data_IF_379910901700
#
_entry.id   IF_379910901700
#
_cell.length_a   1.000
_cell.length_b   1.000
_cell.length_c   1.000
_cell.angle_alpha   90.00
_cell.angle_beta   90.00
_cell.angle_gamma   90.00
#
_symmetry.space_group_name_H-M   'P 1'
#
loop_
_entity.id
_entity.type
_entity.pdbx_description
1 polymer ?
#
# COMPACT_ATOMS: atom_id res chain seq x y z
N UNK A 1 -2.03 1.62 6.99
CA UNK A 1 -2.53 2.18 5.68
C UNK A 1 -2.91 0.25 5.40
N UNK A 2 -4.29 0.41 5.39
CA UNK A 2 -4.97 -1.00 5.10
C UNK A 2 -4.79 -1.32 3.75
N UNK A 3 -4.26 -0.68 2.78
CA UNK A 3 -4.54 -1.15 1.13
C UNK A 3 -3.43 -0.33 0.42
N UNK A 4 -2.56 0.16 0.93
CA UNK A 4 -1.63 0.73 0.40
C UNK A 4 -0.14 -0.29 0.22
N UNK A 5 0.55 0.47 -1.02
CA UNK A 5 1.73 -0.41 -1.50
C UNK A 5 2.70 0.90 -0.23
N UNK A 6 3.37 -0.11 0.42
CA UNK A 6 4.18 1.10 1.36
C UNK A 6 5.52 1.27 0.83
N UNK A 7 5.59 0.79 -0.46
CA UNK A 7 6.99 1.70 -1.03
C UNK A 7 6.76 3.46 -0.85
N UNK A 8 5.81 3.73 -1.84
CA UNK A 8 5.71 5.07 -1.81
C UNK A 8 5.48 5.65 -0.68
N UNK A 9 5.20 5.25 0.34
CA UNK A 9 5.05 5.85 1.25
C UNK A 9 5.64 6.10 2.05
N UNK A 10 7.08 5.26 2.28
CA UNK A 10 7.78 5.14 3.01
C UNK A 10 8.65 6.16 2.03
N UNK A 11 8.61 6.37 0.69
CA UNK A 11 9.43 7.34 -0.38
C UNK A 11 9.42 8.47 -0.09
N UNK A 12 8.44 8.96 0.49
CA UNK A 12 7.94 10.43 1.35
C UNK A 12 8.74 10.88 1.91
N UNK A 13 9.14 10.14 2.76
CA UNK A 13 10.59 10.18 3.81
C UNK A 13 11.64 10.43 3.03
N UNK A 14 12.12 10.92 1.84
CA UNK A 14 13.07 11.00 1.35
C UNK A 14 13.39 11.69 0.41
N UNK A 15 12.00 12.15 -0.01
CA UNK A 15 11.71 12.16 -1.37
C UNK A 15 11.53 14.01 -1.20
N UNK A 16 10.59 14.59 -0.07
CA UNK A 16 10.07 15.63 0.38
C UNK A 16 10.97 16.15 1.55
N UNK A 17 11.29 17.25 0.98
CA UNK A 17 12.65 17.89 1.64
C UNK A 17 11.48 18.21 3.04
N UNK A 18 10.61 18.81 2.69
CA UNK A 18 9.88 19.63 4.20
C UNK A 18 9.68 18.51 5.21
N UNK A 19 9.44 17.03 4.69
CA UNK A 19 9.07 15.72 5.34
C UNK A 19 10.57 15.07 6.12
N UNK A 20 11.77 15.19 5.33
CA UNK A 20 12.99 14.49 5.56
C UNK A 20 13.74 15.35 6.29
N UNK A 21 13.14 16.70 6.04
CA UNK A 21 14.37 17.58 7.45
C UNK A 21 13.22 17.42 9.04
N UNK A 22 12.66 16.73 9.07
CA UNK A 22 11.61 16.94 10.26
C UNK A 22 11.18 15.65 10.73
N UNK A 23 11.73 14.55 10.03
CA UNK A 23 11.39 12.97 10.34
C UNK A 23 12.11 11.79 10.05
N UNK A 24 12.00 11.49 11.08
CA UNK A 24 12.93 10.09 10.11
C UNK A 24 12.10 8.83 10.58
N UNK A 25 11.79 8.00 9.65
CA UNK A 25 11.51 6.81 8.88
C UNK A 25 12.31 5.69 10.12
N UNK A 26 11.66 5.30 11.04
CA UNK A 26 12.21 4.31 12.56
C UNK A 26 12.12 3.29 11.38
N UNK A 27 11.23 2.60 11.35
CA UNK A 27 11.08 1.05 10.65
C UNK A 27 9.50 1.30 10.08
N UNK A 28 8.93 0.21 9.36
CA UNK A 28 7.78 -0.28 8.93
C UNK A 28 7.24 -1.65 9.71
N UNK A 29 6.28 -1.31 10.55
CA UNK A 29 5.79 -2.31 11.38
C UNK A 29 4.02 -2.60 10.11
N UNK A 30 4.07 -3.89 10.47
CA UNK A 30 2.86 -4.66 9.45
C UNK A 30 2.48 -5.62 10.18
N UNK A 31 1.15 -5.43 10.10
CA UNK A 31 0.19 -6.00 11.25
C UNK A 31 -1.17 -7.45 10.02
N UNK A 32 -0.50 -8.60 10.39
CA UNK A 32 -1.48 -9.53 9.76
C UNK A 32 -2.46 -10.09 10.83
N UNK A 33 -3.18 -10.63 10.39
CA UNK A 33 -4.85 -10.72 10.97
C UNK A 33 -4.64 -12.35 10.86
N UNK A 34 -4.54 -12.70 12.02
CA UNK A 34 -4.37 -14.41 11.98
C UNK A 34 -5.75 -14.98 11.75
N UNK A 35 -6.65 -14.85 11.67
CA UNK A 35 -8.29 -15.21 10.93
C UNK A 35 -8.39 -15.18 9.24
N UNK A 36 -7.65 -13.88 8.81
CA UNK A 36 -8.17 -13.54 7.53
C UNK A 36 -6.52 -13.17 6.68
N UNK A 37 -5.09 -13.48 7.47
CA UNK A 37 -4.39 -13.05 6.96
C UNK A 37 -4.03 -13.96 6.30
N UNK A 38 -4.33 -15.38 5.67
CA UNK A 38 -4.24 -16.47 4.74
C UNK A 38 -4.37 -16.04 3.52
N UNK A 39 -5.66 -15.78 3.57
CA UNK A 39 -6.77 -15.50 2.54
C UNK A 39 -6.20 -13.82 1.82
N UNK A 40 -5.84 -13.13 2.67
CA UNK A 40 -5.25 -11.97 1.85
C UNK A 40 -4.02 -12.04 1.28
N UNK A 41 -3.40 -13.19 2.26
CA UNK A 41 -2.21 -13.21 1.41
C UNK A 41 -2.22 -13.94 0.08
N UNK A 42 -3.60 -14.51 0.07
CA UNK A 42 -3.67 -15.49 -1.60
C UNK A 42 -4.08 -14.35 -2.66
N UNK A 43 -4.97 -13.81 -1.53
CA UNK A 43 -5.98 -12.73 -3.00
C UNK A 43 -5.23 -10.97 -3.34
N UNK A 44 -4.20 -10.87 -2.38
CA UNK A 44 -4.24 -9.50 -2.80
C UNK A 44 -2.52 -9.02 -2.45
N UNK A 45 -1.97 -8.82 -3.97
CA UNK A 45 -0.73 -8.17 -4.10
C UNK A 45 -0.14 -7.30 -3.61
N UNK A 46 -1.28 -6.38 -2.65
CA UNK A 46 -0.54 -5.47 -1.87
C UNK A 46 -0.27 -5.70 -0.23
N UNK A 47 -1.48 -6.86 -0.01
CA UNK A 47 -0.98 -7.60 1.36
C UNK A 47 0.59 -8.46 1.21
N UNK A 48 0.96 -8.76 0.18
CA UNK A 48 2.46 -9.45 0.13
C UNK A 48 3.29 -9.04 0.12
N UNK A 49 3.00 -7.47 -0.81
CA UNK A 49 4.35 -6.10 -0.67
C UNK A 49 4.25 -5.51 0.75
N UNK A 50 3.49 -5.48 1.47
CA UNK A 50 3.19 -5.14 2.89
C UNK A 50 3.79 -6.00 3.57
N UNK A 51 4.58 -7.46 3.65
CA UNK A 51 4.33 -8.38 4.05
C UNK A 51 6.25 -8.02 3.84
N UNK A 52 6.23 -7.81 2.53
CA UNK A 52 8.04 -7.92 2.45
C UNK A 52 8.55 -6.85 2.64
N UNK A 53 8.17 -5.57 2.62
CA UNK A 53 8.08 -4.51 3.04
C UNK A 53 8.18 -4.13 4.44
N UNK A 54 8.29 -5.17 5.17
CA UNK A 54 7.98 -4.81 6.70
C UNK A 54 9.55 -5.13 7.23
N UNK A 55 9.64 -4.19 8.49
CA UNK A 55 10.71 -4.39 9.39
C UNK A 55 10.45 -5.04 10.61
N UNK A 56 9.50 -4.97 10.84
CA UNK A 56 8.55 -5.75 12.31
C UNK A 56 7.36 -6.23 11.79
N UNK A 57 7.06 -7.48 11.70
CA UNK A 57 5.68 -8.02 11.33
C UNK A 57 4.94 -8.83 13.35
N UNK A 58 3.36 -8.75 13.93
CA UNK A 58 2.87 -8.81 13.82
C UNK A 58 1.73 -9.01 14.00
N UNK A 59 1.70 -10.75 13.94
CA UNK A 59 0.13 -11.49 14.03
C UNK A 59 -0.98 -11.49 15.28
N UNK A 60 -1.77 -10.48 14.81
CA UNK A 60 -2.86 -9.96 15.68
C UNK A 60 -4.19 -11.62 15.74
N UNK A 61 -5.39 -11.06 16.74
CA UNK A 61 -6.23 -11.76 17.08
C UNK A 61 -5.98 -13.09 16.86
N UNK A 62 -4.94 -13.15 17.55
CA UNK A 62 -4.28 -14.88 17.65
C UNK A 62 -5.38 -15.51 18.88
N UNK A 63 -6.33 -15.12 19.43
CA UNK A 63 -7.06 -15.53 20.27
C UNK A 63 -8.72 -15.94 19.48
N UNK A 64 -8.92 -15.57 18.04
CA UNK A 64 -9.70 -15.85 17.48
C UNK A 64 -9.30 -17.27 16.54
N UNK A 65 -8.12 -18.09 16.61
CA UNK A 65 -7.48 -19.26 15.72
C UNK A 65 -6.71 -20.04 16.39
N UNK A 66 -6.94 -21.20 16.26
CA UNK A 66 -5.89 -22.14 16.92
C UNK A 66 -4.30 -22.02 16.57
N UNK A 67 -3.46 -22.39 17.72
CA UNK A 67 -2.03 -22.08 17.93
C UNK A 67 -1.58 -22.58 16.52
N UNK A 68 -2.07 -23.76 15.99
CA UNK A 68 -1.79 -24.26 14.58
C UNK A 68 -1.68 -23.57 13.35
N UNK A 69 -2.67 -23.39 13.43
CA UNK A 69 -3.21 -22.03 12.56
C UNK A 69 -2.13 -20.58 12.41
N UNK A 70 -1.83 -20.50 13.75
CA UNK A 70 -0.69 -19.34 14.10
C UNK A 70 0.39 -19.60 13.58
N UNK A 71 0.84 -20.93 13.79
CA UNK A 71 2.58 -21.43 12.98
C UNK A 71 2.36 -21.40 11.70
N UNK A 72 1.21 -21.99 11.31
CA UNK A 72 1.22 -22.13 10.11
C UNK A 72 1.11 -20.58 9.23
N UNK A 73 0.70 -19.60 9.34
CA UNK A 73 0.49 -18.14 8.74
C UNK A 73 1.99 -17.79 9.01
N UNK A 74 2.92 -17.62 10.35
CA UNK A 74 4.46 -17.89 10.83
C UNK A 74 4.89 -18.59 9.87
N UNK A 75 4.88 -19.63 9.72
CA UNK A 75 5.51 -20.28 8.18
C UNK A 75 5.93 -19.73 7.17
N UNK A 76 4.38 -19.22 6.60
CA UNK A 76 4.19 -18.25 5.20
C UNK A 76 4.62 -17.37 5.22
N UNK A 77 4.87 -16.37 6.20
CA UNK A 77 4.99 -14.38 6.56
C UNK A 77 6.90 -14.81 6.47
N UNK A 78 7.79 -15.96 7.51
CA UNK A 78 8.89 -16.09 7.69
C UNK A 78 9.46 -16.62 6.47
N UNK A 79 8.88 -17.39 5.10
CA UNK A 79 9.47 -17.69 3.98
C UNK A 79 9.21 -16.39 2.80
N UNK A 80 8.43 -15.85 3.02
CA UNK A 80 7.96 -14.26 2.85
C UNK A 80 8.89 -13.35 3.02
N UNK A 81 9.03 -13.11 4.15
CA UNK A 81 10.11 -12.30 4.28
C UNK A 81 11.15 -12.46 6.03
N UNK A 82 11.87 -13.16 5.66
CA UNK A 82 12.78 -13.97 6.46
C UNK A 82 14.01 -12.87 7.60
N UNK A 83 13.86 -11.55 6.98
CA UNK A 83 14.76 -10.25 7.76
C UNK A 83 13.64 -9.87 8.84
N UNK A 84 12.06 -9.82 8.60
CA UNK A 84 11.64 -9.06 9.78
C UNK A 84 11.48 -10.12 10.98
N UNK A 85 11.52 -10.10 12.19
CA UNK A 85 11.02 -10.54 13.34
C UNK A 85 9.32 -10.37 13.54
N UNK A 86 8.83 -11.65 13.69
CA UNK A 86 7.41 -11.98 13.83
C UNK A 86 7.08 -12.36 15.03
N UNK A 87 6.43 -11.85 15.52
CA UNK A 87 5.37 -11.99 16.70
C UNK A 87 4.24 -12.02 17.19
N UNK A 88 3.50 -12.83 17.78
CA UNK A 88 2.18 -13.11 18.05
C UNK A 88 1.68 -12.35 19.10
N UNK A 89 0.33 -11.58 19.20
CA UNK A 89 -0.30 -10.54 19.90
C UNK A 89 -1.54 -10.95 19.88
N UNK A 90 -2.17 -10.64 21.03
CA UNK A 90 -3.74 -10.60 21.05
C UNK A 90 -3.68 -9.11 21.90
N UNK A 91 -5.76 -9.20 21.63
CA UNK A 91 -6.19 -7.98 21.92
C UNK A 91 -5.22 -6.45 21.54
N UNK A 92 -4.38 -6.42 20.89
CA UNK A 92 -3.77 -5.66 20.82
C UNK A 92 -2.44 -4.42 21.86
N UNK A 93 -1.89 -6.33 22.82
CA UNK A 93 -1.04 -6.08 23.61
C UNK A 93 0.13 -6.06 23.22
N UNK A 94 1.42 -5.00 23.46
CA UNK A 94 2.23 -5.08 22.22
C UNK A 94 3.38 -4.11 23.37
N UNK A 95 4.59 -4.46 23.99
CA UNK A 95 5.24 -3.89 24.46
C UNK A 95 5.67 -2.65 23.36
N UNK A 96 5.77 -1.31 24.26
CA UNK A 96 6.25 -0.14 23.74
C UNK A 96 7.53 -0.43 22.75
N UNK A 97 8.86 -0.72 23.59
CA UNK A 97 9.60 -0.91 23.00
C UNK A 97 9.76 -2.26 21.85
N UNK A 98 8.88 -2.45 21.48
CA UNK A 98 8.56 -3.57 20.45
C UNK A 98 7.79 -2.96 19.33
N UNK A 99 7.80 -1.57 18.89
CA UNK A 99 7.00 -0.84 17.93
C UNK A 99 7.69 0.71 17.82
N UNK A 100 8.39 0.78 18.94
CA UNK A 100 9.20 2.16 19.11
C UNK A 100 10.95 2.12 19.04
N UNK A 101 10.88 2.66 18.17
CA UNK A 101 12.96 2.81 18.42
C UNK A 101 13.56 1.94 17.52
N UNK A 102 12.96 1.04 16.93
CA UNK A 102 13.08 -0.42 16.42
C UNK A 102 14.49 -0.13 15.67
N UNK A 103 14.72 1.12 14.92
CA UNK A 103 15.96 1.70 13.73
C UNK A 103 16.16 0.56 13.04
N UNK A 104 14.72 -0.47 12.77
CA UNK A 104 14.56 -1.36 11.83
C UNK A 104 15.01 -1.07 10.21
N UNK A 105 14.27 0.20 9.69
CA UNK A 105 14.30 1.00 8.49
C UNK A 105 15.96 0.42 7.84
N UNK A 106 16.08 0.23 6.61
CA UNK A 106 17.28 -0.40 5.99
C UNK A 106 17.19 0.03 4.71
N UNK A 107 17.27 1.31 4.06
CA UNK A 107 17.59 1.77 2.92
C UNK A 107 17.96 1.17 1.91
N UNK A 108 18.97 0.34 2.27
CA UNK A 108 19.64 -0.63 0.94
C UNK A 108 18.75 -2.01 0.90
N UNK A 109 18.30 -2.36 1.79
CA UNK A 109 17.05 -4.00 1.71
C UNK A 109 16.35 -3.35 1.41
N UNK A 110 15.62 -2.22 1.26
CA UNK A 110 14.73 -1.90 0.87
C UNK A 110 14.55 -1.69 -1.02
N UNK A 111 16.01 -1.08 -1.23
CA UNK A 111 16.17 -1.30 -2.80
C UNK A 111 16.63 -2.57 -3.46
N UNK A 112 17.47 -3.84 -2.54
CA UNK A 112 17.10 -4.79 -3.02
C UNK A 112 15.97 -5.46 -3.35
N UNK A 113 14.65 -4.54 -2.41
CA UNK A 113 13.05 -5.41 -3.06
C UNK A 113 12.50 -4.53 -4.00
N UNK A 114 13.31 -3.35 -4.23
CA UNK A 114 12.35 -2.43 -5.03
C UNK A 114 13.38 -1.66 -5.66
N UNK A 115 14.44 -2.10 -6.63
CA UNK A 115 15.87 -1.26 -6.91
C UNK A 115 15.07 0.38 -7.51
N UNK A 116 14.00 0.14 -8.06
CA UNK A 116 13.02 2.00 -8.42
C UNK A 116 12.39 2.54 -6.75
N UNK A 117 12.82 2.10 -5.76
CA UNK A 117 12.00 2.89 -4.60
C UNK A 117 12.26 4.43 -4.72
N UNK A 118 13.53 4.92 -4.86
CA UNK A 118 14.21 6.31 -4.97
C UNK A 118 13.92 6.91 -6.06
N UNK A 119 13.25 6.42 -7.06
CA UNK A 119 13.13 7.22 -8.66
C UNK A 119 12.00 7.53 -8.33
N UNK A 120 11.64 9.17 -8.57
CA UNK A 120 10.52 9.63 -9.01
C UNK A 120 9.60 9.03 -10.24
N UNK A 121 9.04 8.55 -10.30
CA UNK A 121 7.41 8.53 -10.96
C UNK A 121 7.27 9.82 -11.33
N UNK A 122 8.39 10.28 -12.74
CA UNK A 122 8.24 11.72 -13.38
C UNK A 122 6.79 11.48 -14.57
N UNK A 123 5.97 11.37 -14.16
CA UNK A 123 4.83 11.67 -14.71
C UNK A 123 4.18 13.37 -15.17
N UNK A 124 5.15 13.33 -16.23
CA UNK A 124 5.43 14.67 -17.13
C UNK A 124 4.13 14.95 -17.50
N UNK A 125 3.34 15.58 -16.80
CA UNK A 125 1.96 16.07 -17.08
C UNK A 125 2.17 17.37 -18.15
N UNK A 126 2.91 17.02 -19.19
CA UNK A 126 3.33 17.73 -20.41
C UNK A 126 1.92 18.43 -20.79
N UNK A 127 1.73 19.58 -20.65
CA UNK A 127 0.67 20.64 -21.16
C UNK A 127 0.26 20.12 -22.32
N UNK A 128 -0.79 19.85 -22.39
CA UNK A 128 -1.18 19.08 -23.81
C UNK A 128 -2.26 20.49 -24.02
N UNK A 129 -1.60 21.50 -24.41
CA UNK A 129 -1.91 23.00 -24.64
C UNK A 129 -2.49 22.42 -26.44
N UNK A 130 -3.75 22.54 -26.00
CA UNK A 130 -4.56 22.00 -27.67
C UNK A 130 -5.18 23.47 -27.66
N UNK A 131 -3.91 24.49 -28.56
CA UNK A 131 -4.48 25.29 -29.15
C UNK A 131 -5.19 24.83 -30.24
N UNK A 132 -6.81 24.92 -30.36
CA UNK A 132 -7.91 24.52 -31.29
C UNK A 132 -7.75 25.46 -32.35
N UNK A 133 -6.93 26.00 -33.19
CA UNK A 133 -7.15 26.59 -34.50
C UNK A 133 -8.48 25.94 -35.12
N UNK A 134 -9.57 26.19 -35.13
CA UNK A 134 -10.28 25.61 -36.71
C UNK A 134 -10.34 26.32 -37.64
N UNK A 135 -9.97 25.40 -38.55
CA UNK A 135 -10.26 25.72 -40.13
C UNK A 135 -10.49 23.80 -41.16
N UNK A 136 -11.46 23.64 -41.42
CA UNK A 136 -11.67 22.82 -42.74
C UNK A 136 -12.23 21.40 -42.69
N UNK A 137 -13.28 21.56 -43.64
CA UNK A 137 -13.17 21.04 -44.95
C UNK A 137 -13.87 19.63 -45.09
N UNK A 138 -15.21 19.35 -45.23
CA UNK A 138 -15.31 17.81 -45.59
C UNK A 138 -14.95 17.51 -46.71
N UNK A 139 -14.43 16.44 -46.69
CA UNK A 139 -14.31 15.23 -47.80
C UNK A 139 -13.64 13.75 -47.60
N UNK A 140 -14.73 12.73 -46.74
CA UNK A 140 -14.71 11.35 -46.87
C UNK A 140 -13.50 10.63 -47.45
N UNK A 141 -13.54 9.74 -46.21
CA UNK A 141 -12.91 8.50 -45.71
C UNK A 141 -13.07 7.83 -44.98
N UNK A 142 -13.28 6.58 -44.86
CA UNK A 142 -13.77 6.09 -43.56
C UNK A 142 -12.43 4.94 -43.30
N UNK A 143 -12.10 5.21 -42.20
CA UNK A 143 -10.83 4.15 -41.60
C UNK A 143 -11.27 4.16 -40.63
N UNK A 144 -11.89 2.63 -39.76
CA UNK A 144 -12.34 2.76 -38.11
C UNK A 144 -10.66 2.28 -37.80
N UNK A 145 -10.24 3.39 -36.77
CA UNK A 145 -9.16 2.78 -36.31
C UNK A 145 -9.45 2.84 -34.95
N UNK A 146 -9.88 1.96 -33.89
CA UNK A 146 -10.25 1.42 -32.64
C UNK A 146 -8.78 1.37 -32.34
N UNK A 147 -8.42 2.34 -31.73
CA UNK A 147 -7.12 2.35 -30.91
C UNK A 147 -7.23 2.46 -29.17
N UNK A 148 -7.20 0.90 -29.21
CA UNK A 148 -7.53 0.29 -27.64
C UNK A 148 -5.86 0.49 -26.69
N UNK A 149 -6.20 1.88 -26.01
CA UNK A 149 -4.71 2.84 -25.30
C UNK A 149 -5.27 1.71 -24.55
N UNK A 150 -4.94 0.92 -23.72
CA UNK A 150 -4.38 0.46 -22.37
C UNK A 150 -3.21 1.22 -21.75
N UNK A 151 -3.52 2.38 -21.41
CA UNK A 151 -2.56 2.82 -20.39
C UNK A 151 -2.74 2.48 -19.27
N UNK A 152 -1.78 0.87 -19.10
CA UNK A 152 -1.66 0.02 -17.44
C UNK A 152 -1.68 1.31 -16.76
N UNK A 153 -2.09 1.93 -15.98
CA UNK A 153 -1.48 2.27 -14.88
C UNK A 153 -1.93 1.04 -13.20
N UNK A 154 0.14 0.70 -13.19
CA UNK A 154 0.19 -0.36 -12.70
C UNK A 154 0.46 0.91 -11.36
N UNK A 155 -0.47 0.78 -10.37
CA UNK A 155 -0.84 1.08 -8.92
C UNK A 155 -1.78 1.46 -8.16
N UNK A 156 -2.94 1.72 -8.56
CA UNK A 156 -4.71 1.31 -7.72
C UNK A 156 -5.19 0.69 -7.76
N UNK A 157 -5.56 -0.31 -6.97
CA UNK A 157 -6.69 -1.32 -6.92
C UNK A 157 -7.88 -0.77 -7.35
N UNK A 158 -8.53 -1.19 -8.78
CA UNK A 158 -9.88 -0.84 -8.62
C UNK A 158 -10.78 -0.62 -8.38
N UNK A 159 -10.38 -2.02 -7.01
CA UNK A 159 -11.61 -2.87 -6.36
C UNK A 159 -12.05 -1.89 -5.02
N UNK A 160 -10.82 -0.76 -4.96
CA UNK A 160 -11.44 0.21 -3.37
C UNK A 160 -11.70 1.70 -4.15
N UNK A 161 -12.81 2.16 -3.49
CA UNK A 161 -13.11 3.77 -3.48
C UNK A 161 -13.69 3.95 -2.12
N UNK A 162 -13.02 5.51 -1.98
CA UNK A 162 -13.48 6.31 -1.23
C UNK A 162 -14.87 7.06 -1.74
N UNK A 163 -16.03 6.81 -0.70
CA UNK A 163 -17.05 7.84 -0.79
C UNK A 163 -17.09 8.85 0.18
N UNK A 164 -17.10 9.74 -0.17
CA UNK A 164 -17.98 10.91 0.91
C UNK A 164 -19.00 11.65 0.94
N UNK A 165 -19.74 11.18 1.71
CA UNK A 165 -21.15 12.08 2.12
C UNK A 165 -20.82 13.01 2.99
N UNK A 166 -21.57 14.26 2.95
CA UNK A 166 -21.86 14.85 3.06
C UNK A 166 -23.26 15.40 3.47
N UNK A 167 -23.69 16.09 5.22
CA UNK A 167 -24.52 15.97 5.47
C UNK A 167 -24.90 17.29 6.16
N UNK A 168 -25.75 18.26 5.98
CA UNK A 168 -26.13 19.39 6.78
C UNK A 168 -27.07 19.11 8.50
N UNK A 169 -27.34 17.70 8.18
CA UNK A 169 -27.92 17.01 9.66
C UNK A 169 -26.76 16.42 10.00
N UNK A 170 -27.23 16.41 11.37
CA UNK A 170 -26.24 15.08 12.63
C UNK A 170 -27.22 14.15 11.83
N UNK A 171 -25.99 13.43 11.76
CA UNK A 171 -26.55 11.69 11.95
C UNK A 171 -27.17 11.41 13.07
N UNK A 172 -28.35 10.23 13.29
CA UNK A 172 -28.53 9.32 13.92
C UNK A 172 -27.76 7.89 14.13
N UNK A 173 -26.48 7.99 15.38
CA UNK A 173 -26.08 6.98 15.35
C UNK A 173 -26.66 5.84 15.62
N UNK A 174 -28.18 5.56 16.18
CA UNK A 174 -28.49 4.38 16.26
C UNK A 174 -29.17 3.98 14.83
N UNK A 175 -28.95 4.70 13.65
CA UNK A 175 -29.54 4.13 12.75
C UNK A 175 -28.25 3.58 11.49
N UNK A 176 -27.35 3.85 12.07
CA UNK A 176 -25.50 3.74 11.34
C UNK A 176 -25.20 2.23 11.45
N UNK A 177 -25.82 1.30 12.67
CA UNK A 177 -25.85 0.40 12.34
C UNK A 177 -26.32 -0.81 11.59
#
# INVERSE_FOLDING_TARGET
TGVANPGPVAQTFFMDDDVADHYVLDAVVTLVDAKHGQQQLTEHEEAQRQVGFADQIFITKTDLVTPAEVEALRGRLMHMNPRAPISAISKGVVPLNAVLDLKGFNLNAKLDIDPHFLEQDDHDHADCGHDHSHDHDHSTCGHDHSHDHHHGHAGHTDRIQSLVFRSDKPFDHQKLE
#
